data_IF_922627844441
#
_entry.id   IF_922627844441
#
_cell.length_a   1.000
_cell.length_b   1.000
_cell.length_c   1.000
_cell.angle_alpha   90.00
_cell.angle_beta   90.00
_cell.angle_gamma   90.00
#
_symmetry.space_group_name_H-M   'P 1'
#
loop_
_entity.id
_entity.type
_entity.pdbx_description
1 polymer ?
#
# COMPACT_ATOMS: atom_id res chain seq x y z
N UNK A 1 -5.14 11.73 -20.25
CA UNK A 1 -3.92 12.26 -19.52
C UNK A 1 -4.44 12.07 -17.95
N UNK A 2 -5.34 12.81 -17.73
CA UNK A 2 -5.71 12.96 -16.02
C UNK A 2 -6.32 11.69 -15.72
N UNK A 3 -6.86 10.96 -16.23
CA UNK A 3 -6.83 10.05 -15.74
C UNK A 3 -5.92 8.81 -15.35
N UNK A 4 -4.88 8.89 -16.60
CA UNK A 4 -4.08 7.87 -16.55
C UNK A 4 -3.11 8.42 -15.45
N UNK A 5 -2.55 9.59 -15.02
CA UNK A 5 -1.88 9.94 -13.89
C UNK A 5 -2.55 9.70 -12.68
N UNK A 6 -3.92 9.60 -12.32
CA UNK A 6 -4.81 9.25 -11.43
C UNK A 6 -4.22 7.49 -10.94
N UNK A 7 -4.26 6.99 -12.26
CA UNK A 7 -3.83 5.12 -12.20
C UNK A 7 -2.20 5.36 -11.54
N UNK A 8 -1.50 5.81 -12.32
CA UNK A 8 -0.03 5.69 -12.33
C UNK A 8 0.00 6.13 -10.78
N UNK A 9 -0.44 7.30 -10.29
CA UNK A 9 -0.35 7.57 -9.17
C UNK A 9 -0.74 6.28 -8.06
N UNK A 10 -2.04 6.15 -7.92
CA UNK A 10 -3.14 5.03 -7.65
C UNK A 10 -1.85 3.37 -7.36
N UNK A 11 -1.74 3.09 -8.70
CA UNK A 11 -0.48 1.91 -8.68
C UNK A 11 0.38 1.93 -8.33
N UNK A 12 1.45 3.30 -8.61
CA UNK A 12 2.83 3.78 -7.67
C UNK A 12 2.82 3.42 -6.29
N UNK A 13 1.30 3.74 -5.33
CA UNK A 13 1.16 3.84 -4.29
C UNK A 13 0.91 2.52 -3.78
N UNK A 14 0.27 1.77 -4.43
CA UNK A 14 -0.65 0.46 -4.23
C UNK A 14 0.49 -0.49 -4.06
N UNK A 15 1.85 -0.19 -5.23
CA UNK A 15 2.68 -0.93 -5.39
C UNK A 15 3.80 -0.37 -4.54
N UNK A 16 3.78 0.26 -3.96
CA UNK A 16 5.19 1.29 -3.47
C UNK A 16 5.80 0.32 -2.74
N UNK A 17 7.68 0.95 -2.75
CA UNK A 17 8.05 0.96 -2.11
C UNK A 17 8.54 1.54 -1.04
N UNK A 18 9.06 0.10 0.45
CA UNK A 18 8.91 0.04 1.86
C UNK A 18 9.87 1.39 1.81
N UNK A 19 9.19 2.65 2.68
CA UNK A 19 10.39 3.60 3.00
C UNK A 19 10.97 3.11 4.25
N UNK A 20 12.65 2.56 4.35
CA UNK A 20 13.22 2.09 5.18
C UNK A 20 12.75 0.78 5.64
N UNK A 21 12.04 0.48 6.74
CA UNK A 21 11.53 -0.52 7.17
C UNK A 21 10.21 -0.11 7.87
N UNK A 22 9.02 0.29 7.21
CA UNK A 22 7.75 0.68 7.80
C UNK A 22 7.20 -0.40 8.00
N UNK A 23 7.18 -1.76 7.55
CA UNK A 23 6.34 -3.17 8.03
C UNK A 23 7.30 -3.76 9.41
N UNK A 24 8.11 -3.00 10.16
CA UNK A 24 8.97 -3.60 11.17
C UNK A 24 7.94 -2.95 11.69
N UNK A 25 7.67 -3.71 12.95
CA UNK A 25 7.37 -3.72 14.27
C UNK A 25 8.02 -3.03 15.09
N UNK A 26 9.17 -2.81 14.55
CA UNK A 26 9.84 -1.36 15.15
C UNK A 26 9.79 0.19 14.88
N UNK A 27 9.34 0.99 15.74
CA UNK A 27 8.59 2.59 15.33
C UNK A 27 9.79 3.59 14.89
N UNK A 28 9.34 4.11 13.93
CA UNK A 28 10.39 5.06 13.77
C UNK A 28 10.60 6.00 14.88
N UNK A 29 12.29 6.36 15.22
CA UNK A 29 12.80 7.26 15.85
C UNK A 29 11.65 8.63 15.93
N UNK A 30 11.79 8.75 17.44
CA UNK A 30 11.00 9.67 18.17
C UNK A 30 11.44 11.30 17.16
N UNK A 31 10.16 12.10 16.59
CA UNK A 31 11.11 13.30 15.55
C UNK A 31 11.37 13.36 14.19
N UNK A 32 11.91 11.48 14.07
CA UNK A 32 11.72 11.77 12.36
C UNK A 32 10.84 11.02 12.14
N UNK A 33 11.02 11.83 10.33
CA UNK A 33 9.94 11.79 9.43
C UNK A 33 10.71 10.97 8.67
N UNK A 34 9.99 10.48 7.41
CA UNK A 34 10.51 9.66 6.16
C UNK A 34 9.39 9.38 5.65
N UNK A 35 9.52 10.19 3.97
CA UNK A 35 8.74 10.40 2.80
C UNK A 35 9.48 9.45 1.69
N UNK A 36 8.18 8.92 1.04
CA UNK A 36 8.21 8.39 -0.52
C UNK A 36 7.90 9.33 -1.60
N UNK A 37 7.98 9.11 -2.66
CA UNK A 37 7.25 9.87 -3.34
C UNK A 37 6.26 9.10 -3.33
N UNK A 38 6.38 8.06 -3.90
CA UNK A 38 5.07 6.82 -3.63
C UNK A 38 5.13 6.51 -2.71
N UNK A 39 5.04 6.99 -1.51
CA UNK A 39 5.06 6.33 -0.31
C UNK A 39 4.10 6.88 0.96
N UNK A 40 3.63 6.83 2.00
CA UNK A 40 3.31 7.24 3.12
C UNK A 40 4.36 8.50 3.80
N UNK A 41 3.94 9.38 4.19
CA UNK A 41 5.07 10.15 5.01
C UNK A 41 4.74 9.60 6.42
N UNK A 42 5.85 9.07 6.74
CA UNK A 42 5.78 8.62 8.58
C UNK A 42 6.48 9.30 9.18
N UNK A 43 5.96 9.71 10.74
CA UNK A 43 6.25 10.45 11.58
C UNK A 43 6.81 9.63 12.65
N UNK A 44 7.57 9.64 13.77
CA UNK A 44 7.71 8.83 14.89
C UNK A 44 7.25 9.97 15.93
N UNK A 45 6.37 9.96 16.54
CA UNK A 45 5.24 10.57 17.35
C UNK A 45 5.70 11.04 18.52
N UNK A 46 5.85 9.16 19.19
CA UNK A 46 6.45 9.54 20.33
C UNK A 46 7.39 8.03 20.61
N UNK A 47 8.12 7.55 21.60
CA UNK A 47 8.56 6.39 21.41
C UNK A 47 7.60 5.07 21.94
N UNK A 48 5.93 5.52 21.80
CA UNK A 48 5.12 4.65 21.81
C UNK A 48 4.01 4.67 20.41
N UNK A 49 4.51 5.89 19.72
CA UNK A 49 3.27 6.34 18.71
C UNK A 49 4.07 6.31 17.08
N UNK A 50 3.64 5.69 16.07
CA UNK A 50 3.91 6.09 14.79
C UNK A 50 2.64 6.62 14.23
N UNK A 51 2.62 7.75 13.80
CA UNK A 51 1.36 8.17 12.76
C UNK A 51 2.13 7.96 11.28
N UNK A 52 1.37 7.88 10.07
CA UNK A 52 1.64 8.02 8.91
C UNK A 52 0.23 8.18 8.14
N UNK A 53 0.40 8.77 6.81
CA UNK A 53 -0.49 9.31 5.83
C UNK A 53 -0.14 9.40 4.41
N UNK A 54 -0.79 9.28 3.60
CA UNK A 54 -0.19 9.35 2.27
C UNK A 54 -0.15 10.90 1.17
N UNK A 55 0.81 11.92 1.68
CA UNK A 55 0.85 13.08 1.56
C UNK A 55 -0.22 13.33 0.09
N UNK A 56 0.03 13.04 -0.73
CA UNK A 56 -0.62 13.46 -2.59
C UNK A 56 -2.04 12.90 -2.36
N UNK A 57 -2.14 11.36 -2.05
CA UNK A 57 -3.27 10.98 -2.16
C UNK A 57 -3.91 11.41 -0.96
N UNK A 58 -3.85 12.14 0.02
CA UNK A 58 -4.63 12.32 1.07
C UNK A 58 -6.41 12.98 1.03
N UNK A 59 -6.02 14.01 -0.08
CA UNK A 59 -6.82 15.36 -0.16
C UNK A 59 -8.10 14.42 -1.44
N UNK A 60 -7.70 13.17 -2.02
CA UNK A 60 -8.86 12.53 -2.33
C UNK A 60 -9.02 11.21 -2.27
N UNK A 61 -8.27 10.63 -1.20
CA UNK A 61 -8.52 9.39 -0.76
C UNK A 61 -7.91 9.60 0.57
N UNK A 62 -8.54 10.25 1.59
CA UNK A 62 -8.05 10.42 2.65
C UNK A 62 -7.39 8.96 3.41
N UNK A 63 -6.49 9.29 4.27
CA UNK A 63 -5.99 8.02 5.25
C UNK A 63 -5.07 8.40 6.01
N UNK A 64 -5.19 7.78 6.57
CA UNK A 64 -4.31 7.67 8.68
C UNK A 64 -3.98 6.26 8.89
N UNK A 65 -3.03 6.16 9.46
CA UNK A 65 -2.64 5.07 10.13
C UNK A 65 -1.62 5.35 11.64
N UNK A 66 -1.61 4.45 12.44
CA UNK A 66 -1.42 4.84 13.83
C UNK A 66 -1.18 3.13 13.89
N UNK A 67 0.74 3.32 14.02
CA UNK A 67 1.24 2.30 14.77
C UNK A 67 2.12 1.98 16.56
N UNK A 68 1.50 1.03 17.14
CA UNK A 68 1.66 1.38 18.80
C UNK A 68 2.50 -0.12 18.50
N UNK A 69 3.75 -0.02 19.61
CA UNK A 69 4.69 -1.12 19.90
C UNK A 69 3.96 -1.61 21.34
N UNK A 70 4.04 -3.19 21.34
CA UNK A 70 3.25 -4.27 22.43
C UNK A 70 4.94 -4.55 23.25
N UNK A 71 4.35 -5.62 24.07
CA UNK A 71 5.90 -6.34 24.70
C UNK A 71 6.01 -7.25 23.83
N UNK A 72 7.30 -7.55 23.97
CA UNK A 72 7.87 -8.23 23.02
C UNK A 72 7.49 -9.99 23.28
N UNK A 73 7.22 -10.90 22.77
CA UNK A 73 7.01 -12.00 22.39
C UNK A 73 8.45 -12.70 22.23
N UNK A 74 9.21 -12.74 23.31
CA UNK A 74 10.76 -13.48 23.47
C UNK A 74 11.47 -12.90 21.93
N UNK A 75 12.33 -13.35 21.66
CA UNK A 75 13.29 -12.71 20.96
C UNK A 75 12.33 -11.76 19.11
N UNK A 76 11.22 -11.89 19.02
CA UNK A 76 10.07 -10.84 18.69
C UNK A 76 9.41 -8.92 19.15
N UNK A 77 10.27 -8.36 18.60
CA UNK A 77 9.61 -7.12 18.49
C UNK A 77 8.18 -7.58 18.01
N UNK A 78 6.94 -6.81 18.49
CA UNK A 78 5.69 -6.41 18.59
C UNK A 78 4.96 -5.04 18.41
N UNK A 79 4.28 -4.90 17.15
CA UNK A 79 3.18 -3.79 17.05
C UNK A 79 1.98 -3.86 16.56
N UNK A 80 0.87 -3.46 16.48
CA UNK A 80 -0.51 -3.28 15.68
C UNK A 80 -0.24 -1.82 15.10
N UNK A 81 -0.99 -1.90 14.08
CA UNK A 81 -1.06 -0.80 12.95
C UNK A 81 -2.79 -0.50 12.95
N UNK A 82 -3.13 0.22 13.20
CA UNK A 82 -4.65 0.76 12.81
C UNK A 82 -4.23 1.62 11.54
N UNK A 83 -5.00 0.87 10.70
CA UNK A 83 -5.33 2.32 9.63
C UNK A 83 -6.90 2.50 9.42
N UNK A 84 -7.18 3.96 8.86
CA UNK A 84 -8.28 4.35 8.21
C UNK A 84 -8.28 4.72 6.88
N UNK A 85 -8.96 4.00 6.02
CA UNK A 85 -9.07 5.04 4.89
C UNK A 85 -10.54 5.65 4.08
N UNK A 86 -10.35 6.54 3.37
CA UNK A 86 -11.76 6.92 2.61
C UNK A 86 -11.85 7.20 1.16
N UNK A 87 -11.70 5.63 0.42
CA UNK A 87 -11.63 5.64 -0.93
C UNK A 87 -12.43 6.86 -1.65
N UNK A 88 -13.81 7.13 -1.30
CA UNK A 88 -15.02 7.21 -1.68
C UNK A 88 -14.56 8.88 -2.28
N UNK A 89 -13.89 9.76 -2.29
CA UNK A 89 -13.79 11.14 -2.74
C UNK A 89 -12.84 11.09 -4.34
N UNK A 90 -11.93 9.84 -4.44
CA UNK A 90 -11.41 9.26 -5.64
C UNK A 90 -11.71 8.41 -6.36
N UNK A 91 -13.02 7.54 -6.12
CA UNK A 91 -13.89 6.61 -6.29
C UNK A 91 -14.43 7.09 -8.18
N UNK A 92 -15.31 8.52 -6.40
CA UNK A 92 -15.98 9.28 -7.18
C UNK A 92 -15.49 10.10 -8.51
N UNK A 93 -14.01 10.64 -8.48
CA UNK A 93 -13.45 10.91 -9.32
C UNK A 93 -13.35 10.21 -10.48
N UNK A 94 -12.94 8.87 -10.26
CA UNK A 94 -12.62 7.88 -11.13
C UNK A 94 -13.81 7.40 -11.96
N UNK A 95 -15.29 7.80 -11.59
CA UNK A 95 -16.39 7.44 -12.11
C UNK A 95 -16.97 8.62 -13.11
N UNK A 96 -16.44 9.98 -12.56
CA UNK A 96 -16.45 11.22 -13.44
C UNK A 96 -15.69 11.03 -14.72
N UNK A 97 -14.93 10.40 -14.83
CA UNK A 97 -13.95 10.08 -15.93
C UNK A 97 -13.16 11.43 -16.19
N UNK A 98 -12.99 11.42 -17.70
CA UNK A 98 -12.05 12.85 -18.36
C UNK A 98 -12.99 12.42 -19.54
N UNK A 99 -13.26 13.90 -20.39
CA UNK A 99 -13.62 13.57 -21.88
C UNK A 99 -12.05 13.86 -22.66
N UNK A 100 -12.47 13.45 -23.77
CA UNK A 100 -10.88 12.65 -24.72
C UNK A 100 -12.44 12.71 -25.98
N UNK A 101 -12.33 13.99 -26.63
CA UNK A 101 -13.29 14.83 -27.64
C UNK A 101 -14.55 14.12 -27.48
N UNK A 102 -14.87 13.94 -28.30
CA UNK A 102 -16.47 13.95 -27.83
C UNK A 102 -17.11 12.57 -26.58
N UNK A 103 -16.01 11.68 -25.92
CA UNK A 103 -16.34 10.60 -25.56
C UNK A 103 -15.80 11.12 -23.79
N UNK A 104 -16.33 10.21 -22.83
CA UNK A 104 -15.84 10.17 -21.42
C UNK A 104 -15.47 9.07 -21.46
N UNK A 105 -13.98 9.12 -20.86
CA UNK A 105 -13.41 8.08 -20.78
C UNK A 105 -13.21 7.72 -19.08
N UNK A 106 -13.57 6.67 -18.58
CA UNK A 106 -13.91 6.47 -16.91
C UNK A 106 -13.26 5.32 -16.69
N UNK A 107 -12.67 4.70 -15.58
CA UNK A 107 -12.50 3.68 -15.03
C UNK A 107 -13.71 2.77 -14.61
N UNK A 108 -14.73 3.48 -13.72
CA UNK A 108 -15.97 3.45 -13.42
C UNK A 108 -17.00 4.25 -14.14
N UNK A 109 -18.13 3.30 -14.61
CA UNK A 109 -19.17 3.62 -15.23
C UNK A 109 -20.01 5.18 -14.91
N UNK A 110 -19.94 5.80 -15.44
CA UNK A 110 -20.53 7.37 -15.02
C UNK A 110 -22.03 7.21 -14.13
N UNK A 111 -22.82 6.07 -14.24
CA UNK A 111 -24.05 5.96 -14.36
C UNK A 111 -23.72 5.36 -12.55
N UNK A 112 -23.12 4.61 -11.98
CA UNK A 112 -22.87 4.46 -10.39
C UNK A 112 -22.32 5.61 -9.70
N UNK A 113 -23.36 5.23 -8.79
CA UNK A 113 -23.47 5.75 -7.22
C UNK A 113 -22.22 5.60 -6.70
N UNK A 114 -21.33 6.29 -6.24
CA UNK A 114 -20.34 5.71 -5.01
C UNK A 114 -20.98 6.37 -3.80
N UNK A 115 -21.24 5.63 -2.93
CA UNK A 115 -21.76 5.87 -2.29
C UNK A 115 -20.50 6.53 -0.90
N UNK A 116 -20.47 7.14 0.25
CA UNK A 116 -19.57 7.47 1.17
C UNK A 116 -18.97 5.54 1.56
N UNK A 117 -18.10 5.26 1.78
CA UNK A 117 -17.15 4.14 2.65
C UNK A 117 -15.94 4.72 3.40
N UNK A 118 -16.09 3.77 4.05
CA UNK A 118 -14.72 3.81 5.60
C UNK A 118 -14.05 2.31 5.22
N UNK A 119 -12.75 2.07 5.07
CA UNK A 119 -11.97 1.42 5.08
C UNK A 119 -11.55 1.67 6.47
N UNK A 120 -11.32 0.11 7.17
CA UNK A 120 -10.61 -0.25 8.87
C UNK A 120 -9.55 -1.39 8.54
N UNK A 121 -8.48 -1.14 8.86
CA UNK A 121 -7.36 -2.11 8.79
C UNK A 121 -6.17 -2.45 9.79
N UNK A 122 -6.58 -3.40 11.12
CA UNK A 122 -6.18 -4.09 11.84
C UNK A 122 -4.42 -4.99 11.91
N UNK A 123 -3.75 -4.70 12.08
CA UNK A 123 -2.37 -5.51 11.44
C UNK A 123 -1.86 -6.07 12.53
N UNK A 124 -1.40 -7.58 12.79
CA UNK A 124 -0.24 -7.49 13.93
C UNK A 124 1.00 -7.63 13.10
N UNK A 125 2.07 -7.35 13.99
CA UNK A 125 3.04 -7.40 13.10
C UNK A 125 4.03 -7.89 14.25
N UNK A 126 4.76 -8.52 13.69
CA UNK A 126 6.25 -9.55 14.29
C UNK A 126 7.69 -9.27 13.95
N UNK A 127 8.66 -8.23 14.46
CA UNK A 127 9.35 -8.23 13.56
C UNK A 127 10.95 -9.01 14.54
N UNK A 128 11.87 -9.36 14.02
CA UNK A 128 12.99 -9.91 14.22
C UNK A 128 14.27 -9.71 13.31
N UNK A 129 15.11 -9.34 13.95
CA UNK A 129 16.37 -9.50 13.51
C UNK A 129 17.60 -10.92 13.44
N UNK A 130 17.88 -10.99 11.99
CA UNK A 130 18.73 -12.52 12.34
C UNK A 130 20.07 -11.72 11.85
N UNK A 131 21.19 -13.05 11.62
CA UNK A 131 22.25 -12.93 11.38
C UNK A 131 22.65 -12.43 9.87
N UNK A 132 21.43 -13.11 8.99
CA UNK A 132 21.44 -13.36 7.57
C UNK A 132 20.35 -12.23 6.89
N UNK A 133 19.22 -11.78 7.74
CA UNK A 133 18.02 -10.84 7.41
C UNK A 133 17.45 -10.26 8.49
N UNK A 134 16.97 -9.41 8.18
CA UNK A 134 15.67 -8.77 9.36
C UNK A 134 14.37 -9.38 8.73
N UNK A 135 14.05 -9.83 9.21
CA UNK A 135 12.20 -10.48 8.82
C UNK A 135 11.21 -10.21 9.43
N UNK A 136 10.41 -9.81 9.32
CA UNK A 136 8.91 -8.98 9.64
C UNK A 136 7.86 -9.83 9.21
N UNK A 137 7.12 -10.79 10.17
CA UNK A 137 5.42 -11.32 9.81
C UNK A 137 4.99 -9.99 9.99
N UNK A 138 3.41 -10.20 9.17
CA UNK A 138 2.49 -9.78 9.41
C UNK A 138 0.81 -9.90 9.22
N UNK A 139 0.37 -9.69 9.56
CA UNK A 139 -1.22 -10.81 9.75
C UNK A 139 -2.37 -9.68 10.38
N UNK A 140 -3.75 -8.90 9.35
CA UNK A 140 -4.00 -8.28 9.56
C UNK A 140 -5.53 -8.89 8.95
N UNK A 141 -6.66 -8.12 9.29
CA UNK A 141 -7.88 -8.25 9.41
C UNK A 141 -7.81 -6.73 8.29
N UNK A 142 -8.43 -6.63 7.53
CA UNK A 142 -9.21 -5.43 7.12
C UNK A 142 -10.98 -5.66 6.65
N UNK A 143 -11.54 -4.63 7.20
CA UNK A 143 -13.19 -4.02 7.07
C UNK A 143 -13.35 -3.26 6.11
N UNK A 144 -14.62 -3.42 4.85
CA UNK A 144 -15.59 -2.50 4.84
C UNK A 144 -16.41 -1.95 5.13
N UNK A 145 -16.81 -0.58 5.58
CA UNK A 145 -17.87 0.16 5.58
C UNK A 145 -18.10 0.59 4.64
N UNK A 146 -19.93 0.38 4.29
CA UNK A 146 -20.51 1.19 2.86
C UNK A 146 -21.92 1.59 3.23
N UNK A 147 -21.82 3.60 3.17
CA UNK A 147 -23.15 4.03 3.63
C UNK A 147 -23.80 4.25 2.65
N UNK A 148 -25.01 3.10 2.04
CA UNK A 148 -25.67 2.87 0.91
C UNK A 148 -25.22 1.68 0.18
N UNK A 149 -25.93 1.52 -0.85
CA UNK A 149 -26.03 0.54 -1.91
C UNK A 149 -24.49 0.85 -2.99
N UNK A 150 -24.13 0.12 -2.84
CA UNK A 150 -22.97 -0.08 -3.52
C UNK A 150 -23.02 -1.15 -4.60
N UNK A 151 -23.27 -1.13 -6.38
CA UNK A 151 -23.15 -1.55 -7.24
C UNK A 151 -22.07 -2.67 -7.56
N UNK A 152 -22.09 -3.54 -7.12
CA UNK A 152 -21.08 -4.74 -8.03
C UNK A 152 -20.00 -4.89 -8.62
N UNK A 153 -21.31 -4.00 -9.57
CA UNK A 153 -20.70 -3.54 -11.36
C UNK A 153 -19.55 -2.45 -11.18
N UNK A 154 -19.29 -1.46 -10.18
CA UNK A 154 -18.61 -0.57 -9.55
C UNK A 154 -16.97 -0.99 -9.36
N UNK A 155 -17.16 -2.30 -9.58
CA UNK A 155 -15.54 -2.63 -8.84
C UNK A 155 -14.03 -2.33 -10.17
N UNK A 156 -13.07 -1.93 -9.65
CA UNK A 156 -12.14 -1.80 -10.31
C UNK A 156 -11.39 -3.40 -10.23
N UNK A 157 -11.51 -3.90 -11.71
CA UNK A 157 -10.85 -5.22 -11.71
C UNK A 157 -9.38 -4.99 -12.48
N UNK A 158 -8.51 -4.27 -11.81
CA UNK A 158 -6.95 -3.89 -11.68
C UNK A 158 -6.46 -4.75 -10.68
N UNK A 159 -5.25 -5.47 -11.25
CA UNK A 159 -4.32 -5.87 -10.25
C UNK A 159 -3.54 -5.09 -9.22
N UNK A 160 -4.24 -5.11 -8.10
CA UNK A 160 -3.52 -4.63 -6.37
C UNK A 160 -4.58 -3.33 -6.53
N UNK A 161 -5.78 -3.15 -6.63
CA UNK A 161 -6.91 -2.46 -6.92
C UNK A 161 -8.17 -3.24 -6.25
N UNK A 162 -8.43 -3.88 -7.27
CA UNK A 162 -9.24 -4.67 -6.83
C UNK A 162 -9.07 -5.34 -5.42
N UNK A 163 -8.16 -6.11 -5.20
CA UNK A 163 -8.66 -7.29 -3.81
C UNK A 163 -8.35 -6.26 -2.79
N UNK A 164 -7.56 -4.67 -2.70
CA UNK A 164 -7.55 -3.98 -1.66
C UNK A 164 -9.15 -2.84 -1.71
N UNK A 165 -9.90 -3.00 -2.62
CA UNK A 165 -10.85 -2.44 -2.67
C UNK A 165 -12.46 -3.61 -2.09
N UNK A 166 -12.00 -4.67 -2.05
CA UNK A 166 -12.99 -6.34 -2.31
C UNK A 166 -13.27 -5.93 -1.02
N UNK A 167 -13.11 -5.55 0.41
CA UNK A 167 -13.39 -5.80 1.81
C UNK A 167 -14.82 -4.42 1.15
N UNK A 168 -15.39 -3.71 0.55
CA UNK A 168 -15.70 -3.06 0.37
C UNK A 168 -17.39 -3.68 -0.19
N UNK A 169 -17.44 -4.49 -0.82
CA UNK A 169 -18.24 -5.12 -1.55
C UNK A 169 -18.57 -6.19 -0.66
N UNK A 170 -17.52 -7.37 0.02
CA UNK A 170 -17.81 -8.15 0.77
C UNK A 170 -17.32 -8.21 2.22
N UNK A 171 -17.14 -6.58 2.80
CA UNK A 171 -17.18 -6.62 3.92
C UNK A 171 -15.77 -6.46 4.85
N UNK A 172 -15.10 -7.80 4.32
CA UNK A 172 -14.21 -8.14 5.36
C UNK A 172 -12.86 -9.12 4.02
N UNK A 173 -12.04 -8.62 4.13
CA UNK A 173 -10.93 -9.70 4.23
C UNK A 173 -9.65 -9.71 5.65
N UNK A 174 -8.41 -11.06 4.83
CA UNK A 174 -7.62 -11.38 5.70
C UNK A 174 -6.23 -10.69 4.77
N UNK A 175 -5.39 -10.02 5.26
CA UNK A 175 -4.28 -9.60 5.01
C UNK A 175 -2.94 -10.07 5.52
N UNK A 176 -2.21 -11.24 4.87
CA UNK A 176 -0.86 -12.00 5.75
C UNK A 176 0.73 -12.02 4.81
N UNK A 177 1.51 -11.54 5.27
CA UNK A 177 2.64 -11.65 5.00
C UNK A 177 3.68 -11.30 5.55
N UNK A 178 5.16 -11.63 4.67
CA UNK A 178 6.05 -11.69 5.13
C UNK A 178 7.44 -11.06 4.40
N UNK A 179 7.79 -10.12 4.76
CA UNK A 179 9.01 -8.89 4.57
C UNK A 179 10.37 -9.70 4.60
N UNK A 180 11.25 -9.34 4.09
CA UNK A 180 12.77 -9.78 4.45
C UNK A 180 13.77 -8.77 3.82
N UNK A 181 14.56 -8.09 4.80
CA UNK A 181 15.30 -7.13 4.92
C UNK A 181 16.76 -7.90 4.37
N UNK A 182 17.69 -7.57 3.74
CA UNK A 182 18.94 -8.00 4.20
C UNK A 182 19.81 -6.59 3.41
N UNK A 183 20.33 -6.37 4.29
CA UNK A 183 21.83 -5.32 4.00
C UNK A 183 22.69 -6.12 3.15
N UNK A 184 23.18 -6.21 2.18
CA UNK A 184 24.64 -6.68 1.84
C UNK A 184 25.55 -5.70 1.60
N UNK A 185 25.85 -4.62 2.00
CA UNK A 185 26.84 -3.72 2.32
C UNK A 185 26.03 -2.73 3.77
N UNK A 186 27.07 -1.53 4.06
CA UNK A 186 26.49 -0.87 4.84
C UNK A 186 25.42 0.73 3.85
N UNK A 187 25.50 0.59 1.93
CA UNK A 187 24.93 0.97 1.78
C UNK A 187 23.95 0.52 0.82
N UNK A 188 24.39 -0.95 0.63
CA UNK A 188 23.34 -1.48 -0.58
C UNK A 188 22.12 -2.62 0.37
N UNK A 189 20.79 -2.97 0.58
CA UNK A 189 20.04 -4.18 0.70
C UNK A 189 18.90 -4.47 -0.69
N UNK A 190 18.88 -5.48 0.54
CA UNK A 190 17.37 -6.10 -0.90
C UNK A 190 16.28 -6.27 0.14
N UNK A 191 15.31 -5.85 -0.59
CA UNK A 191 14.06 -6.12 0.01
C UNK A 191 13.06 -7.04 -0.63
N UNK A 192 12.72 -7.71 0.33
CA UNK A 192 11.26 -8.61 -0.93
C UNK A 192 10.75 -9.15 0.37
N UNK A 193 8.83 -8.91 -0.22
CA UNK A 193 7.79 -9.53 0.53
C UNK A 193 7.24 -10.54 -0.18
N UNK A 194 6.36 -11.03 0.79
CA UNK A 194 5.17 -12.38 0.17
C UNK A 194 3.79 -11.78 0.66
N UNK A 195 2.97 -11.25 0.10
CA UNK A 195 1.68 -10.62 1.03
C UNK A 195 0.71 -11.78 0.05
N UNK A 196 -0.55 -12.37 0.94
CA UNK A 196 -1.56 -13.01 0.58
C UNK A 196 -2.85 -11.98 1.13
N UNK A 197 -3.94 -12.10 0.54
CA UNK A 197 -4.76 -11.26 0.74
C UNK A 197 -6.25 -12.49 0.67
N UNK A 198 -6.78 -12.59 1.43
CA UNK A 198 -8.19 -13.30 1.35
C UNK A 198 -9.76 -12.30 1.48
N UNK A 199 -10.60 -12.58 1.03
CA UNK A 199 -11.81 -12.08 0.27
C UNK A 199 -12.69 -12.87 0.39
N UNK A 200 -12.92 -13.52 1.57
CA UNK A 200 -14.19 -14.46 1.02
C UNK A 200 -15.25 -14.01 0.64
N UNK A 201 -15.71 -15.16 -0.11
CA UNK A 201 -17.69 -14.48 -0.57
C UNK A 201 -17.51 -13.58 -1.57
N UNK A 202 -16.54 -12.85 -2.35
CA UNK A 202 -15.63 -12.18 -3.60
C UNK A 202 -15.48 -13.20 -4.89
N UNK A 203 -15.72 -12.78 -5.58
CA UNK A 203 -15.60 -13.31 -7.40
C UNK A 203 -14.40 -12.99 -7.36
N UNK A 204 -13.19 -13.45 -6.98
CA UNK A 204 -12.01 -13.19 -6.85
C UNK A 204 -11.62 -13.91 -5.24
N UNK A 205 -11.10 -14.36 -5.39
CA UNK A 205 -10.98 -14.73 -3.61
C UNK A 205 -9.90 -14.52 -2.67
N UNK A 206 -8.57 -14.52 -3.78
CA UNK A 206 -7.50 -13.74 -3.02
C UNK A 206 -6.68 -13.37 -4.12
N UNK A 207 -5.44 -12.61 -3.54
CA UNK A 207 -4.08 -12.88 -4.63
C UNK A 207 -3.32 -12.90 -3.88
N UNK A 208 -1.94 -13.37 -4.59
CA UNK A 208 -0.27 -13.12 -4.04
C UNK A 208 -0.11 -11.70 -4.76
N UNK A 209 0.61 -11.59 -3.53
CA UNK A 209 1.89 -10.28 -4.04
C UNK A 209 3.00 -10.77 -3.88
N UNK A 210 3.78 -10.48 -4.79
CA UNK A 210 5.78 -10.54 -4.36
C UNK A 210 6.49 -9.14 -4.82
N UNK A 211 7.20 -8.48 -4.44
CA UNK A 211 8.01 -7.64 -4.51
C UNK A 211 9.37 -7.75 -4.37
N UNK A 212 10.03 -7.48 -4.79
CA UNK A 212 11.51 -7.32 -4.70
C UNK A 212 12.29 -5.80 -5.28
N UNK A 213 12.44 -5.28 -4.01
CA UNK A 213 13.78 -4.33 -4.53
C UNK A 213 15.11 -3.98 -4.08
N UNK A 214 15.76 -3.73 -4.90
CA UNK A 214 17.39 -2.61 -4.60
C UNK A 214 17.30 -1.82 -3.90
N UNK A 215 17.83 -1.80 -2.64
CA UNK A 215 18.37 -0.45 -2.12
C UNK A 215 19.22 -0.04 -1.73
N UNK A 216 19.19 1.50 -2.57
CA UNK A 216 20.69 2.10 -2.09
C UNK A 216 20.35 3.65 -1.54
N UNK A 217 21.11 2.89 -0.04
CA UNK A 217 21.31 4.19 1.03
C UNK A 217 22.55 5.20 0.34
N UNK A 218 22.25 6.56 0.00
CA UNK A 218 23.07 7.47 0.02
C UNK A 218 23.80 8.34 1.30
N UNK A 219 22.51 8.42 1.86
CA UNK A 219 23.10 9.01 3.76
C UNK A 219 21.74 8.59 4.27
N UNK A 220 21.48 9.22 5.60
CA UNK A 220 20.91 8.60 6.47
C UNK A 220 19.47 9.18 6.23
N UNK A 221 19.48 10.04 5.46
CA UNK A 221 18.32 10.96 5.18
C UNK A 221 18.00 10.70 2.92
N UNK A 222 18.56 10.14 2.97
CA UNK A 222 18.18 9.78 1.41
C UNK A 222 18.43 8.62 0.72
N UNK A 223 17.99 8.04 0.50
CA UNK A 223 17.53 6.44 0.12
C UNK A 223 17.22 6.52 -1.81
N UNK A 224 17.73 5.05 -2.65
CA UNK A 224 16.96 5.14 -4.01
C UNK A 224 16.51 3.88 -3.89
N UNK A 225 15.16 3.44 -4.43
CA UNK A 225 14.76 1.74 -4.52
C UNK A 225 14.38 1.76 -5.98
N UNK A 226 14.96 0.68 -6.21
CA UNK A 226 14.23 0.02 -7.44
C UNK A 226 13.99 -1.58 -7.73
N UNK A 227 12.84 -1.66 -8.50
CA UNK A 227 12.29 -2.91 -8.64
C UNK A 227 11.32 -3.33 -9.39
N UNK A 228 10.43 -4.32 -8.67
CA UNK A 228 9.50 -4.25 -9.08
C UNK A 228 8.49 -5.21 -8.45
N UNK A 229 6.72 -5.36 -8.67
CA UNK A 229 6.10 -5.66 -7.54
C UNK A 229 5.17 -6.70 -8.37
N UNK A 230 5.40 -7.99 -8.50
CA UNK A 230 4.67 -9.42 -9.18
C UNK A 230 2.78 -9.27 -8.37
N UNK A 231 2.47 -9.30 -8.81
CA UNK A 231 0.86 -9.99 -8.50
C UNK A 231 0.43 -10.97 -9.36
N UNK A 232 -0.56 -11.66 -8.52
CA UNK A 232 -1.29 -13.41 -9.38
C UNK A 232 -2.25 -13.24 -8.65
N UNK A 233 -3.47 -13.27 -8.99
CA UNK A 233 -4.64 -13.64 -8.30
C UNK A 233 -6.28 -13.83 -8.94
N UNK A 234 -6.90 -13.82 -8.20
CA UNK A 234 -8.34 -14.31 -9.01
C UNK A 234 -9.00 -13.18 -9.10
N UNK A 235 -9.37 -12.59 -10.41
CA UNK A 235 -10.36 -11.80 -10.78
C UNK A 235 -12.27 -11.91 -11.17
N UNK A 236 -12.87 -11.29 -11.09
CA UNK A 236 -14.27 -11.39 -11.86
C UNK A 236 -14.07 -12.61 -12.76
N UNK A 237 -13.45 -12.54 -14.01
CA UNK A 237 -12.76 -12.90 -15.31
C UNK A 237 -12.07 -14.23 -15.41
N UNK A 238 -11.25 -14.28 -13.72
CA UNK A 238 -10.61 -15.13 -14.21
C UNK A 238 -9.06 -14.56 -13.94
N UNK A 239 -8.39 -15.45 -13.48
CA UNK A 239 -6.68 -15.78 -13.31
C UNK A 239 -6.07 -14.47 -13.60
N UNK A 240 -5.39 -13.33 -13.05
CA UNK A 240 -4.35 -12.56 -13.91
C UNK A 240 -2.86 -12.44 -13.20
N UNK A 241 -2.09 -12.16 -13.96
CA UNK A 241 -0.40 -12.11 -13.45
C UNK A 241 -0.42 -10.80 -14.17
N UNK A 242 0.50 -9.95 -13.12
CA UNK A 242 1.10 -8.65 -13.65
C UNK A 242 2.28 -8.43 -12.93
N UNK A 243 3.27 -7.66 -13.66
CA UNK A 243 4.43 -7.06 -13.02
C UNK A 243 4.22 -5.88 -13.17
N UNK A 244 4.41 -4.83 -12.04
CA UNK A 244 3.70 -3.08 -11.71
C UNK A 244 5.31 -2.62 -11.61
N UNK A 245 5.36 -1.66 -11.46
CA UNK A 245 4.53 -0.86 -12.43
C UNK A 245 4.20 -1.40 -14.24
N UNK A 246 2.91 -1.30 -14.54
CA UNK A 246 2.55 -1.36 -15.85
C UNK A 246 2.21 -0.14 -16.48
N UNK A 247 2.87 -0.12 -17.77
CA UNK A 247 2.41 1.09 -18.66
C UNK A 247 1.68 0.48 -19.31
N UNK A 248 0.22 0.83 -19.50
CA UNK A 248 -1.33 0.30 -20.44
C UNK A 248 -0.36 0.96 -21.91
N UNK A 249 -0.03 2.12 -21.97
CA UNK A 249 -0.03 2.97 -23.59
C UNK A 249 1.17 1.94 -24.23
N UNK A 250 1.81 0.98 -23.75
CA UNK A 250 3.59 0.82 -23.84
C UNK A 250 3.38 -0.84 -24.00
N UNK A 251 1.90 -1.52 -23.20
CA UNK A 251 1.83 -2.89 -23.15
C UNK A 251 3.40 -3.22 -21.96
N UNK A 252 4.31 -2.73 -21.76
CA UNK A 252 5.43 -2.63 -21.30
C UNK A 252 5.65 -2.09 -19.29
N UNK A 253 5.92 -3.76 -18.96
CA UNK A 253 6.69 -2.80 -17.30
C UNK A 253 7.62 -2.17 -17.43
N UNK A 254 7.84 -1.19 -16.27
CA UNK A 254 8.84 -0.27 -15.90
C UNK A 254 9.37 -0.56 -15.04
N UNK A 255 10.66 -0.60 -14.19
CA UNK A 255 11.06 -0.60 -12.91
C UNK A 255 10.03 0.21 -11.90
N UNK A 256 9.68 0.06 -10.65
CA UNK A 256 9.51 0.46 -9.94
C UNK A 256 10.79 1.97 -9.74
N UNK A 257 10.92 2.86 -9.50
CA UNK A 257 12.00 3.59 -9.04
C UNK A 257 11.23 4.92 -8.11
N UNK A 258 11.97 4.98 -6.83
CA UNK A 258 11.36 5.61 -5.32
C UNK A 258 12.51 6.41 -5.06
N UNK A 259 12.55 7.52 -4.82
CA UNK A 259 13.50 8.23 -3.83
C UNK A 259 12.47 8.92 -2.70
N UNK A 260 13.42 8.04 -1.65
CA UNK A 260 12.86 8.16 -0.35
C UNK A 260 13.67 9.49 0.28
N UNK A 261 13.38 9.98 1.07
CA UNK A 261 13.43 11.33 2.03
C UNK A 261 13.29 11.48 3.73
N UNK A 262 14.38 11.34 4.82
CA UNK A 262 14.01 11.17 5.64
C UNK A 262 14.97 12.36 6.27
N UNK A 263 14.27 12.89 7.42
CA UNK A 263 14.96 13.94 8.17
C UNK A 263 14.41 13.99 9.66
N UNK A 264 14.88 14.71 11.09
CA UNK A 264 14.58 15.07 11.86
C UNK A 264 14.48 16.04 12.31
N UNK A 265 13.25 16.65 13.08
CA UNK A 265 12.89 17.54 13.63
C UNK A 265 13.47 18.11 14.58
N UNK A 266 13.80 19.53 14.48
CA UNK A 266 15.19 20.00 15.58
C UNK A 266 14.06 20.56 16.41
N UNK A 267 14.58 20.56 17.91
CA UNK A 267 13.97 21.43 18.47
C UNK A 267 13.62 22.71 18.41
N UNK A 268 11.85 22.94 18.45
CA UNK A 268 11.57 24.61 18.50
C UNK A 268 12.58 25.35 19.44
#
# INVERSE_FOLDING_TARGET
VKIYIYIIILIGQLSGAQNWAPHSANLLTEKRWEMGFFQPLRYGYTETLEVSLHPLLFFVMPNLSVKIPHQNMGNWSTASRHSLLYPTPLLNMLSKGTKIGNNIASLISPNFLIPPMVGISNDWLMSRSLAFADITLHGGIDLGIVFGELDERSSIDLPLVYHRLGVYYNTWGLDLGVDIIKHLTKRLGIHTDFDLRLLPGLSGSYDVEHKLLLVWTKSEGVQFCTGYKFVYGQFPYGDETRFLPYVPLTETWIPMVELQVAGNRKKP
#
